data_IF_376339790655
#
_entry.id   IF_376339790655
#
_cell.length_a   1.000
_cell.length_b   1.000
_cell.length_c   1.000
_cell.angle_alpha   90.00
_cell.angle_beta   90.00
_cell.angle_gamma   90.00
#
_symmetry.space_group_name_H-M   'P 1'
#
loop_
_entity.id
_entity.type
_entity.pdbx_description
1 polymer ?
#
# COMPACT_ATOMS: atom_id res chain seq x y z
N UNK A 1 18.88 11.16 15.96
CA UNK A 1 18.18 10.44 14.18
C UNK A 1 17.89 11.41 13.13
N UNK A 2 18.96 11.41 12.32
CA UNK A 2 18.99 11.95 11.16
C UNK A 2 17.55 11.97 10.34
N UNK A 3 16.81 13.04 10.30
CA UNK A 3 15.34 12.74 9.60
C UNK A 3 16.30 11.64 7.96
N UNK A 4 15.17 10.73 8.15
CA UNK A 4 15.21 10.46 6.33
C UNK A 4 14.64 11.34 5.65
N UNK A 5 15.22 11.51 4.41
CA UNK A 5 14.73 12.12 3.37
C UNK A 5 14.03 12.09 3.10
N UNK A 6 12.94 13.24 3.04
CA UNK A 6 11.75 13.63 2.78
C UNK A 6 11.64 13.48 0.88
N UNK A 7 11.27 12.06 0.48
CA UNK A 7 10.84 12.27 -0.94
C UNK A 7 9.31 12.97 -0.84
N UNK A 8 9.55 14.20 -1.46
CA UNK A 8 8.07 15.11 -1.49
C UNK A 8 6.97 14.52 -2.24
N UNK A 9 7.14 13.58 -3.16
CA UNK A 9 6.52 12.60 -3.78
C UNK A 9 6.25 11.28 -3.63
N UNK A 10 6.19 11.37 -2.18
CA UNK A 10 5.70 9.73 -1.92
C UNK A 10 5.54 9.17 -3.32
N UNK A 11 6.76 7.82 -3.34
CA UNK A 11 7.00 7.51 -4.72
C UNK A 11 5.41 6.49 -4.89
N UNK A 12 5.06 6.78 -5.95
CA UNK A 12 4.12 5.96 -6.51
C UNK A 12 3.47 4.17 -6.23
N UNK A 13 4.57 4.00 -6.25
CA UNK A 13 4.40 2.47 -6.12
C UNK A 13 3.46 1.99 -5.13
N UNK A 14 3.42 1.88 -4.02
CA UNK A 14 2.29 1.61 -2.42
C UNK A 14 1.12 1.59 -3.27
N UNK A 15 0.94 2.90 -4.20
CA UNK A 15 -0.98 2.91 -4.93
C UNK A 15 -0.81 1.92 -5.99
N UNK A 16 -0.19 1.47 -6.25
CA UNK A 16 -0.15 1.06 -7.68
C UNK A 16 0.17 -0.56 -7.29
N UNK A 17 0.93 -1.15 -6.36
CA UNK A 17 0.90 -2.24 -5.39
C UNK A 17 -0.29 -2.94 -4.80
N UNK A 18 -1.00 -1.91 -4.29
CA UNK A 18 -2.66 -2.37 -3.46
C UNK A 18 -3.58 -2.32 -4.45
N UNK A 19 -3.29 -1.84 -5.65
CA UNK A 19 -4.12 -1.79 -6.48
C UNK A 19 -4.47 -2.91 -7.66
N UNK A 20 -2.97 -3.32 -7.30
CA UNK A 20 -2.58 -4.85 -8.00
C UNK A 20 -3.17 -5.67 -7.08
N UNK A 21 -2.70 -5.81 -5.97
CA UNK A 21 -2.70 -6.24 -4.96
C UNK A 21 -4.28 -6.48 -4.74
N UNK A 22 -5.23 -5.90 -4.87
CA UNK A 22 -6.25 -5.99 -4.50
C UNK A 22 -7.50 -6.66 -5.56
N UNK A 23 -7.05 -6.54 -7.42
CA UNK A 23 -7.58 -6.82 -8.34
C UNK A 23 -6.93 -8.23 -8.25
N UNK A 24 -5.83 -8.94 -8.08
CA UNK A 24 -5.71 -10.45 -7.72
C UNK A 24 -6.39 -10.59 -7.04
N UNK A 25 -6.50 -10.10 -5.69
CA UNK A 25 -7.48 -11.29 -4.60
C UNK A 25 -8.93 -11.41 -5.76
N UNK A 26 -9.55 -10.12 -5.87
CA UNK A 26 -10.92 -10.07 -6.47
C UNK A 26 -11.06 -11.10 -7.73
N UNK A 27 -12.74 -12.01 -6.76
CA UNK A 27 -13.53 -13.01 -7.15
C UNK A 27 -13.88 -12.71 -8.53
N UNK A 28 -13.13 -13.09 -9.55
CA UNK A 28 -14.45 -12.37 -11.05
C UNK A 28 -14.83 -13.13 -11.51
N UNK A 29 -15.35 -14.48 -11.04
CA UNK A 29 -16.62 -15.26 -11.11
C UNK A 29 -17.44 -15.01 -9.97
N UNK A 30 -17.53 -15.06 -8.95
CA UNK A 30 -18.48 -14.31 -7.63
C UNK A 30 -18.62 -12.85 -8.63
N UNK A 31 -17.99 -11.93 -8.90
CA UNK A 31 -18.15 -10.41 -9.47
C UNK A 31 -19.40 -10.84 -10.87
N UNK A 32 -19.12 -11.48 -11.71
CA UNK A 32 -19.87 -11.72 -12.92
C UNK A 32 -21.03 -12.15 -12.68
N UNK A 33 -21.14 -13.20 -11.11
CA UNK A 33 -22.43 -13.76 -10.35
C UNK A 33 -23.27 -13.10 -9.98
N UNK A 34 -22.58 -11.71 -9.10
CA UNK A 34 -23.23 -10.82 -8.57
C UNK A 34 -23.40 -9.63 -9.74
N UNK A 35 -22.89 -9.18 -10.31
CA UNK A 35 -23.71 -8.42 -11.82
C UNK A 35 -24.54 -8.85 -12.31
N UNK A 36 -24.67 -10.59 -12.94
CA UNK A 36 -25.71 -11.07 -13.17
C UNK A 36 -27.00 -11.20 -12.10
N UNK A 37 -27.03 -11.38 -11.02
CA UNK A 37 -27.97 -11.43 -9.86
C UNK A 37 -28.51 -9.75 -9.76
N UNK A 38 -27.93 -8.83 -10.24
CA UNK A 38 -28.66 -7.48 -9.67
C UNK A 38 -30.14 -7.55 -10.77
N UNK A 39 -31.02 -7.86 -9.92
CA UNK A 39 -32.52 -8.21 -10.40
C UNK A 39 -33.33 -6.53 -9.78
N UNK A 40 -33.20 -5.74 -11.53
CA UNK A 40 -34.03 -4.41 -10.94
C UNK A 40 -33.36 -3.08 -11.53
N UNK A 41 -32.26 -3.47 -12.86
CA UNK A 41 -32.21 -2.39 -13.55
C UNK A 41 -31.44 -0.87 -13.04
N UNK A 42 -30.72 -1.56 -12.11
CA UNK A 42 -29.92 -0.64 -11.19
C UNK A 42 -28.73 -0.08 -12.11
N UNK A 43 -27.83 -1.06 -13.16
CA UNK A 43 -27.07 -0.79 -13.77
C UNK A 43 -27.10 -1.15 -15.44
N UNK A 44 -26.82 0.25 -16.26
CA UNK A 44 -26.94 0.14 -17.68
C UNK A 44 -25.93 -1.11 -18.38
N UNK A 45 -26.67 -1.58 -19.30
CA UNK A 45 -25.56 -2.17 -19.96
C UNK A 45 -24.01 -2.48 -20.21
N UNK A 46 -23.74 -0.88 -20.08
CA UNK A 46 -22.20 -0.49 -20.44
C UNK A 46 -21.39 -0.48 -19.01
N UNK A 47 -22.26 0.23 -17.87
CA UNK A 47 -21.56 -0.28 -16.23
C UNK A 47 -21.79 -1.60 -16.05
N UNK A 48 -22.50 -2.65 -16.49
CA UNK A 48 -22.51 -4.22 -16.20
C UNK A 48 -21.13 -4.36 -16.86
N UNK A 49 -20.90 -4.31 -18.01
CA UNK A 49 -19.90 -4.91 -19.25
C UNK A 49 -18.25 -4.23 -17.92
N UNK A 50 -18.39 -2.69 -18.13
CA UNK A 50 -17.32 -2.33 -17.15
C UNK A 50 -16.90 -3.51 -15.98
N UNK A 51 -18.17 -3.36 -15.03
CA UNK A 51 -17.70 -4.40 -14.02
C UNK A 51 -17.29 -5.23 -14.06
N UNK A 52 -17.80 -6.12 -15.38
CA UNK A 52 -17.39 -7.77 -15.75
C UNK A 52 -15.75 -7.74 -16.30
N UNK A 53 -15.35 -6.89 -16.70
CA UNK A 53 -14.17 -5.88 -17.27
C UNK A 53 -13.23 -5.52 -16.66
N UNK A 54 -13.82 -4.96 -14.89
CA UNK A 54 -12.51 -4.16 -14.13
C UNK A 54 -11.29 -4.94 -14.26
N UNK A 55 -11.58 -6.08 -13.12
CA UNK A 55 -10.71 -6.70 -12.49
C UNK A 55 -9.16 -6.75 -13.92
N UNK A 56 -9.53 -7.15 -15.03
CA UNK A 56 -8.61 -7.62 -15.98
C UNK A 56 -8.02 -6.22 -16.46
N UNK A 57 -8.75 -5.04 -16.39
CA UNK A 57 -8.37 -3.78 -16.73
C UNK A 57 -7.77 -3.14 -15.47
N UNK A 58 -8.16 -3.23 -14.63
CA UNK A 58 -7.17 -2.97 -13.49
C UNK A 58 -5.91 -3.66 -13.12
N UNK A 59 -5.99 -4.97 -13.49
CA UNK A 59 -4.86 -5.93 -13.71
C UNK A 59 -3.29 -5.52 -14.68
N UNK A 60 -4.12 -5.11 -16.11
CA UNK A 60 -3.12 -4.76 -17.32
C UNK A 60 -2.56 -3.07 -16.68
N UNK A 61 -3.66 -2.11 -16.26
CA UNK A 61 -3.27 -0.97 -16.45
C UNK A 61 -2.21 -0.75 -14.98
N UNK A 62 -2.21 -1.66 -14.19
CA UNK A 62 -1.18 -1.74 -12.64
C UNK A 62 -0.25 -2.17 -13.41
N UNK A 63 -0.15 -3.29 -13.75
CA UNK A 63 0.98 -4.13 -14.32
C UNK A 63 1.85 -3.49 -15.26
N UNK A 64 1.34 -2.58 -16.71
CA UNK A 64 1.79 -1.42 -17.07
C UNK A 64 2.37 -0.34 -16.31
N UNK A 65 1.54 0.26 -15.52
CA UNK A 65 2.24 0.96 -14.66
C UNK A 65 3.26 0.68 -13.94
N UNK A 66 3.48 -0.72 -13.11
CA UNK A 66 4.38 -1.09 -13.15
C UNK A 66 5.62 -1.07 -13.40
N UNK A 67 5.40 -1.76 -14.99
CA UNK A 67 6.40 -1.96 -15.57
C UNK A 67 7.38 -0.46 -15.93
N UNK A 68 6.69 0.75 -15.96
CA UNK A 68 6.98 2.59 -16.15
C UNK A 68 7.77 2.76 -15.16
N UNK A 69 7.03 1.98 -13.53
CA UNK A 69 7.85 2.75 -12.35
C UNK A 69 9.21 1.95 -12.67
N UNK A 70 9.38 1.09 -12.98
CA UNK A 70 10.63 0.03 -12.92
C UNK A 70 11.74 0.63 -13.81
N UNK A 71 11.04 0.96 -15.36
CA UNK A 71 11.58 1.65 -16.05
C UNK A 71 12.11 2.87 -15.91
N UNK A 72 11.82 3.78 -14.92
CA UNK A 72 11.94 5.20 -13.75
C UNK A 72 12.53 5.13 -12.90
N UNK A 73 13.03 3.53 -12.20
CA UNK A 73 13.52 3.76 -11.04
C UNK A 73 14.97 4.37 -10.87
N UNK A 74 14.96 5.39 -9.99
CA UNK A 74 15.75 6.01 -9.28
C UNK A 74 17.16 4.68 -8.98
N UNK A 75 18.31 5.46 -9.75
CA UNK A 75 19.36 4.45 -9.72
C UNK A 75 20.66 5.38 -8.79
N UNK A 76 21.33 5.05 -8.11
CA UNK A 76 22.84 5.53 -7.80
C UNK A 76 23.58 5.91 -9.14
N UNK A 77 23.58 7.09 -8.80
CA UNK A 77 24.74 8.08 -9.86
C UNK A 77 26.50 9.01 -8.92
N UNK A 78 27.04 8.98 -10.23
CA UNK A 78 28.79 9.00 -9.61
C UNK A 78 28.70 10.85 -8.94
N UNK A 79 27.47 11.30 -8.84
CA UNK A 79 27.20 12.60 -8.01
C UNK A 79 27.57 12.27 -6.73
N UNK A 80 26.45 11.42 -6.32
CA UNK A 80 26.12 11.28 -5.04
C UNK A 80 24.56 11.30 -4.83
N UNK A 81 23.99 11.71 -5.97
CA UNK A 81 22.28 11.39 -5.67
C UNK A 81 21.67 10.41 -6.21
N UNK A 82 20.74 10.26 -6.20
CA UNK A 82 19.73 9.03 -6.98
C UNK A 82 19.14 10.03 -8.37
N UNK A 83 19.83 9.41 -9.48
CA UNK A 83 18.61 9.94 -10.83
C UNK A 83 17.73 8.72 -11.15
N UNK A 84 17.08 9.71 -11.85
CA UNK A 84 15.88 8.30 -13.02
C UNK A 84 16.87 7.77 -13.61
N UNK A 85 16.80 6.43 -14.58
CA UNK A 85 17.35 5.74 -14.81
C UNK A 85 17.09 6.16 -16.31
N UNK A 86 15.98 6.09 -16.49
CA UNK A 86 15.13 6.68 -18.29
C UNK A 86 15.66 7.84 -18.13
N UNK A 87 15.26 9.01 -17.53
CA UNK A 87 15.72 11.04 -18.28
C UNK A 87 17.34 11.12 -17.33
N UNK A 88 17.90 10.46 -16.70
CA UNK A 88 19.22 10.87 -16.25
C UNK A 88 18.86 12.02 -15.30
N UNK A 89 17.63 12.50 -14.62
CA UNK A 89 17.60 13.61 -14.22
C UNK A 89 17.49 13.42 -12.56
N UNK A 90 17.30 14.07 -11.45
CA UNK A 90 17.06 13.57 -10.03
C UNK A 90 15.95 14.04 -9.94
N UNK A 91 15.27 14.67 -10.64
CA UNK A 91 13.39 15.06 -10.49
C UNK A 91 12.98 14.30 -11.95
N UNK A 92 12.06 13.28 -11.89
CA UNK A 92 11.73 12.53 -13.05
C UNK A 92 10.37 12.99 -13.34
N UNK A 93 9.84 13.86 -14.59
CA UNK A 93 8.60 14.45 -14.91
C UNK A 93 7.56 13.09 -14.88
N UNK A 94 8.21 12.09 -15.82
CA UNK A 94 7.19 10.98 -15.43
C UNK A 94 6.33 10.39 -14.29
N UNK A 95 7.33 10.33 -13.30
CA UNK A 95 6.55 9.67 -11.98
C UNK A 95 6.43 10.59 -10.92
N UNK A 96 6.98 11.74 -11.45
CA UNK A 96 5.60 12.96 -10.52
C UNK A 96 4.32 12.87 -10.98
N UNK A 97 4.01 12.93 -12.41
CA UNK A 97 3.17 13.09 -13.09
C UNK A 97 2.01 11.94 -12.87
N UNK A 98 2.54 10.29 -12.86
CA UNK A 98 2.07 9.38 -12.47
C UNK A 98 1.32 9.56 -11.16
N UNK A 99 2.34 10.36 -9.74
CA UNK A 99 1.76 10.93 -8.55
C UNK A 99 0.48 11.74 -8.68
N UNK A 100 1.16 12.52 -9.36
CA UNK A 100 -0.07 13.61 -9.41
C UNK A 100 -1.34 12.77 -9.43
N UNK A 101 -1.13 11.97 -10.84
CA UNK A 101 -3.04 11.16 -11.31
C UNK A 101 -3.38 10.61 -10.35
N UNK A 102 -2.49 9.65 -9.69
CA UNK A 102 -2.84 8.84 -8.94
C UNK A 102 -3.33 9.73 -7.77
N UNK A 103 -3.09 10.75 -7.01
CA UNK A 103 -3.39 11.40 -6.18
C UNK A 103 -5.13 12.18 -6.36
N UNK A 104 -4.92 12.59 -7.54
CA UNK A 104 -6.52 13.34 -8.24
C UNK A 104 -7.28 12.44 -8.32
N UNK A 105 -7.22 11.23 -8.56
CA UNK A 105 -8.79 9.94 -8.26
C UNK A 105 -8.69 9.69 -7.18
N UNK A 106 -8.08 9.77 -5.83
CA UNK A 106 -8.39 8.94 -4.93
C UNK A 106 -7.90 8.27 -4.88
N UNK A 107 -6.69 7.22 -5.67
CA UNK A 107 -6.43 5.83 -5.65
C UNK A 107 -5.64 5.86 -4.76
N UNK A 108 -6.75 5.40 -3.04
CA UNK A 108 -6.09 4.92 -2.47
C UNK A 108 -6.10 3.29 -2.34
N UNK A 109 -5.36 2.92 -1.68
CA UNK A 109 -4.93 1.21 -1.33
C UNK A 109 -6.50 0.78 -0.73
N UNK A 110 -6.89 -0.20 -1.26
CA UNK A 110 -7.98 -0.97 -0.46
C UNK A 110 -7.60 -1.15 1.15
N UNK A 111 -8.57 -0.16 2.09
CA UNK A 111 -8.03 -0.31 3.53
C UNK A 111 -7.45 -2.32 3.49
N UNK A 112 -6.32 -2.26 4.47
CA UNK A 112 -5.54 -3.03 4.81
C UNK A 112 -6.70 -4.26 5.57
N UNK A 113 -6.65 -5.70 4.91
CA UNK A 113 -7.35 -6.48 5.52
C UNK A 113 -6.53 -7.14 7.10
N UNK A 114 -6.77 -8.12 7.71
CA UNK A 114 -6.18 -8.30 8.55
C UNK A 114 -5.14 -9.99 8.18
N UNK A 115 -5.42 -10.10 7.05
CA UNK A 115 -4.58 -11.17 5.91
C UNK A 115 -3.68 -10.53 5.33
N UNK A 116 -3.92 -9.34 5.00
CA UNK A 116 -2.51 -8.79 4.19
C UNK A 116 -1.54 -7.75 5.13
N UNK A 117 -2.18 -7.74 6.05
CA UNK A 117 -1.44 -7.34 7.98
C UNK A 117 -0.75 -8.01 8.18
N UNK A 118 -0.88 -9.34 8.17
CA UNK A 118 -0.58 -10.61 8.54
C UNK A 118 0.75 -10.53 7.46
N UNK A 119 0.87 -10.99 6.24
CA UNK A 119 1.67 -11.00 4.88
C UNK A 119 2.88 -9.90 5.24
N UNK A 120 2.15 -8.83 5.00
CA UNK A 120 3.36 -7.57 5.67
C UNK A 120 4.22 -7.93 6.65
N UNK A 121 3.61 -8.23 7.95
CA UNK A 121 4.29 -8.05 9.28
C UNK A 121 5.32 -9.66 9.31
N UNK A 122 4.96 -10.62 8.07
CA UNK A 122 5.47 -12.14 8.18
C UNK A 122 6.73 -11.23 7.22
N UNK A 123 6.44 -10.80 6.12
CA UNK A 123 7.17 -10.32 5.24
C UNK A 123 8.70 -9.26 5.87
N UNK A 124 8.00 -8.72 7.11
CA UNK A 124 9.02 -7.87 7.63
C UNK A 124 9.89 -8.59 8.64
N UNK A 125 9.18 -9.27 9.58
CA UNK A 125 9.68 -10.43 10.43
C UNK A 125 10.54 -11.19 10.08
N UNK A 126 10.65 -11.91 8.83
CA UNK A 126 11.32 -13.30 8.81
C UNK A 126 11.98 -13.18 7.44
N UNK A 127 12.50 -10.93 7.27
CA UNK A 127 13.40 -11.02 6.07
C UNK A 127 14.77 -11.79 6.64
N UNK A 128 15.34 -13.28 5.45
CA UNK A 128 15.73 -14.14 5.49
C UNK A 128 16.49 -14.96 6.71
N UNK A 129 15.08 -14.85 7.81
CA UNK A 129 15.22 -16.00 8.76
C UNK A 129 14.35 -17.00 9.01
N UNK A 130 14.07 -18.26 9.53
CA UNK A 130 13.22 -19.20 10.13
C UNK A 130 11.92 -17.84 10.11
N UNK A 131 10.43 -18.45 9.49
CA UNK A 131 8.98 -18.14 9.99
C UNK A 131 8.71 -17.74 11.48
N UNK A 132 8.55 -17.04 11.69
CA UNK A 132 8.11 -16.72 13.16
C UNK A 132 6.86 -16.57 13.38
N UNK A 133 5.78 -17.20 14.42
CA UNK A 133 4.57 -17.13 14.33
C UNK A 133 4.33 -15.50 14.91
N UNK A 134 2.84 -14.83 13.96
CA UNK A 134 3.15 -13.85 14.52
C UNK A 134 1.88 -13.42 14.66
N UNK A 135 1.15 -13.04 15.76
CA UNK A 135 0.03 -12.30 16.43
C UNK A 135 -0.29 -11.21 15.93
N UNK A 136 -1.46 -10.80 15.36
CA UNK A 136 -1.84 -9.98 15.02
C UNK A 136 -3.16 -9.33 15.60
N UNK A 137 -3.48 -7.94 15.80
CA UNK A 137 -4.59 -7.40 16.51
C UNK A 137 -4.62 -6.26 15.71
N UNK A 138 -6.05 -5.56 16.16
CA UNK A 138 -7.15 -4.91 15.07
C UNK A 138 -6.91 -3.52 16.64
N UNK A 139 -6.20 -2.64 15.45
CA UNK A 139 -7.02 -1.22 16.34
C UNK A 139 -7.46 0.16 15.37
N UNK A 140 -7.36 1.04 16.16
CA UNK A 140 -8.38 2.21 15.27
C UNK A 140 -7.76 3.22 13.82
N UNK A 141 -6.77 2.73 14.00
CA UNK A 141 -5.70 3.19 12.56
C UNK A 141 -4.95 1.96 12.18
N UNK A 142 -5.46 0.53 12.50
CA UNK A 142 -4.94 -0.60 11.47
C UNK A 142 -4.64 -1.96 12.53
N UNK A 143 -3.67 -2.31 12.71
CA UNK A 143 -3.04 -3.37 12.90
C UNK A 143 -2.13 -3.75 13.54
N UNK A 144 -1.66 -3.70 14.58
CA UNK A 144 -0.64 -4.52 15.54
C UNK A 144 -0.30 -5.26 15.18
N UNK A 145 1.26 -6.22 14.74
CA UNK A 145 1.97 -7.00 15.05
C UNK A 145 3.35 -7.38 16.03
N UNK A 146 3.41 -8.57 16.36
CA UNK A 146 4.21 -9.14 17.22
C UNK A 146 4.62 -10.52 16.88
N UNK A 147 6.00 -11.05 17.56
CA UNK A 147 6.20 -12.49 17.16
C UNK A 147 5.09 -12.78 18.83
N UNK A 148 4.79 -14.36 18.34
CA UNK A 148 3.92 -14.78 19.73
C UNK A 148 4.66 -15.64 20.76
N UNK A 149 6.01 -15.75 20.21
CA UNK A 149 6.70 -16.36 21.19
C UNK A 149 7.98 -15.10 21.35
N UNK A 150 8.75 -15.37 22.36
CA UNK A 150 10.29 -14.55 22.79
C UNK A 150 9.54 -13.23 23.46
N UNK A 151 11.06 -12.49 23.72
CA UNK A 151 10.43 -10.81 23.94
C UNK A 151 10.66 -10.22 23.44
N UNK A 152 9.58 -9.26 23.00
CA UNK A 152 9.16 -8.49 21.67
C UNK A 152 9.17 -7.17 22.85
N UNK A 153 10.41 -6.21 22.69
CA UNK A 153 10.15 -4.81 23.25
C UNK A 153 9.77 -3.66 22.34
N UNK A 154 9.69 -4.05 21.38
CA UNK A 154 8.94 -3.60 20.14
C UNK A 154 7.44 -4.21 19.61
N UNK A 155 6.61 -3.49 19.13
CA UNK A 155 5.57 -3.89 18.20
C UNK A 155 5.79 -3.21 16.65
N UNK A 156 5.26 -4.14 16.05
CA UNK A 156 4.80 -3.40 14.17
C UNK A 156 3.65 -2.69 14.31
N UNK A 157 3.49 -1.58 13.91
CA UNK A 157 2.12 -1.18 13.80
C UNK A 157 1.89 -0.95 11.99
N UNK A 158 0.96 -1.50 11.38
CA UNK A 158 0.61 -1.42 10.39
C UNK A 158 -0.08 -0.49 10.22
N UNK A 159 -0.25 0.44 9.13
CA UNK A 159 -1.13 1.61 8.65
C UNK A 159 -2.21 0.76 7.90
N UNK A 160 -4.05 1.33 8.74
CA UNK A 160 -4.80 0.59 7.76
C UNK A 160 -4.76 1.00 6.70
N UNK A 161 -4.97 2.29 6.13
CA UNK A 161 -5.00 3.15 4.66
C UNK A 161 -3.70 2.31 3.74
N UNK A 162 -2.45 2.46 4.29
CA UNK A 162 -1.55 2.61 3.48
C UNK A 162 -0.80 1.35 3.32
N UNK A 163 -1.04 0.75 4.77
CA UNK A 163 -0.27 -0.41 5.25
C UNK A 163 1.54 -0.12 5.33
N UNK A 164 1.72 1.17 5.64
CA UNK A 164 3.03 1.37 6.18
C UNK A 164 3.22 1.02 7.42
N UNK A 165 4.69 -0.13 7.66
CA UNK A 165 5.02 -0.40 8.65
C UNK A 165 6.30 0.73 9.72
N UNK A 166 5.27 0.60 10.93
CA UNK A 166 6.51 1.18 11.68
C UNK A 166 6.58 0.64 12.91
N UNK A 167 7.75 0.39 13.20
CA UNK A 167 8.07 0.20 14.64
C UNK A 167 7.85 1.03 16.07
N UNK A 168 7.25 0.52 16.81
CA UNK A 168 6.80 1.23 18.36
C UNK A 168 7.02 0.11 19.50
N UNK A 169 7.47 0.97 20.97
CA UNK A 169 7.76 0.52 21.69
C UNK A 169 6.42 -0.41 22.07
N UNK A 170 6.24 -1.47 22.83
CA UNK A 170 4.86 -2.24 23.12
C UNK A 170 4.32 -1.25 24.11
N UNK A 171 4.09 -0.79 24.00
CA UNK A 171 2.98 0.45 24.79
C UNK A 171 1.08 -0.36 24.99
N UNK A 172 0.43 0.17 25.97
CA UNK A 172 -0.58 -0.59 25.90
C UNK A 172 -1.55 -0.46 25.15
N UNK A 173 -2.14 -0.05 24.33
CA UNK A 173 -3.34 -0.39 23.08
C UNK A 173 -3.92 1.11 22.86
N UNK A 174 -4.54 1.31 24.19
CA UNK A 174 -4.75 3.29 24.29
C UNK A 174 -4.15 3.96 24.03
N UNK A 175 -2.50 3.43 25.04
CA UNK A 175 -1.45 4.20 24.59
C UNK A 175 -1.30 4.74 23.28
N UNK A 176 -1.21 3.54 22.88
CA UNK A 176 -0.55 3.49 21.47
C UNK A 176 -1.17 4.43 20.45
N UNK A 177 -2.66 4.01 20.74
CA UNK A 177 -3.64 4.81 20.05
C UNK A 177 -3.37 5.93 19.98
N UNK A 178 -3.38 6.69 21.08
CA UNK A 178 -2.83 8.03 20.93
C UNK A 178 -1.85 8.39 20.28
N UNK A 179 -0.96 8.07 20.69
CA UNK A 179 0.45 8.54 20.21
C UNK A 179 0.58 8.10 18.45
N UNK A 180 0.05 7.14 18.35
CA UNK A 180 0.11 6.84 16.79
C UNK A 180 -0.72 8.12 15.84
N UNK A 181 -1.78 8.50 16.73
CA UNK A 181 -2.78 9.69 16.25
C UNK A 181 -1.82 10.70 16.07
N UNK A 182 -1.25 11.06 17.02
CA UNK A 182 -0.19 12.12 17.37
C UNK A 182 0.50 11.73 15.94
N UNK A 183 1.42 10.80 16.27
CA UNK A 183 2.40 10.90 14.78
C UNK A 183 2.33 11.20 13.22
N UNK A 184 0.47 10.33 13.16
CA UNK A 184 -0.11 10.73 11.82
C UNK A 184 -0.27 12.33 11.84
N UNK A 185 -0.43 13.25 12.63
CA UNK A 185 -0.98 14.35 12.92
C UNK A 185 0.02 15.44 12.53
N UNK A 186 1.73 14.79 13.44
CA UNK A 186 2.77 15.82 12.87
C UNK A 186 3.10 15.38 11.50
N UNK A 187 2.61 13.72 11.07
CA UNK A 187 3.62 13.13 9.84
C UNK A 187 2.13 12.71 8.49
N UNK A 188 1.47 14.17 8.30
CA UNK A 188 0.32 14.03 7.32
C UNK A 188 1.18 13.21 6.13
N UNK A 189 -0.05 12.02 5.91
CA UNK A 189 0.65 11.53 4.46
C UNK A 189 -0.02 11.81 3.48
N UNK A 190 0.54 12.24 2.23
CA UNK A 190 -0.49 12.76 1.12
C UNK A 190 -1.78 12.05 0.63
N UNK A 191 -2.87 12.37 1.09
CA UNK A 191 -4.04 11.59 0.73
C UNK A 191 -4.77 11.61 1.97
N UNK A 192 -4.53 11.97 2.70
CA UNK A 192 -5.76 11.93 4.15
C UNK A 192 -6.38 13.57 4.44
#
# INVERSE_FOLDING_TARGET
>A
MTPAHHDPYGRPAPQIHSALAAALRADQAAIAAAVTKTIGGDLDPHSREFVRSARRLVLACATALVSVLEFHRPAPHPSGRAVCRACHTAHCPTLRRIAEVLTTHDVHPAPIDRTEAWRRADAHLSQGRRHVAIEIQEFPHGFVAWPAYGPADSLLVIDGHTGHLTRWPRLPLETLTREYHAYLTAHPTPGR
#
